data_IF_901850668585
#
_entry.id   IF_901850668585
#
_cell.length_a   1.000
_cell.length_b   1.000
_cell.length_c   1.000
_cell.angle_alpha   90.00
_cell.angle_beta   90.00
_cell.angle_gamma   90.00
#
_symmetry.space_group_name_H-M   'P 1'
#
loop_
_entity.id
_entity.type
_entity.pdbx_description
1 polymer ?
#
# COMPACT_ATOMS: atom_id res chain seq x y z
N UNK A 1 1.12 -17.60 3.55
CA UNK A 1 0.24 -16.55 4.75
C UNK A 1 1.10 -15.57 5.49
N UNK A 2 1.96 -14.45 5.41
CA UNK A 2 2.67 -14.08 6.39
C UNK A 2 1.80 -13.11 7.26
N UNK A 3 1.82 -13.59 8.59
CA UNK A 3 1.18 -13.11 9.77
C UNK A 3 1.67 -11.48 9.62
N UNK A 4 0.93 -10.27 9.75
CA UNK A 4 1.15 -9.32 10.45
C UNK A 4 1.54 -8.88 11.80
N UNK A 5 1.80 -9.84 12.67
CA UNK A 5 2.24 -10.36 13.97
C UNK A 5 3.80 -9.86 13.58
N UNK A 6 4.07 -10.12 12.86
CA UNK A 6 5.70 -9.55 12.63
C UNK A 6 5.74 -8.16 12.19
N UNK A 7 5.08 -7.83 12.09
CA UNK A 7 5.11 -5.69 11.78
C UNK A 7 4.99 -4.80 13.24
N UNK A 8 4.23 -5.57 14.34
CA UNK A 8 4.17 -5.18 15.60
C UNK A 8 5.35 -5.12 16.36
N UNK A 9 6.26 -5.98 15.99
CA UNK A 9 7.13 -6.00 17.33
C UNK A 9 8.23 -4.99 16.33
N UNK A 10 8.40 -4.66 14.98
CA UNK A 10 9.39 -4.14 13.97
C UNK A 10 9.24 -2.75 14.51
N UNK A 11 7.94 -2.49 14.34
CA UNK A 11 8.03 -1.38 14.80
C UNK A 11 8.47 -0.58 16.03
N UNK A 12 9.05 -1.29 17.51
CA UNK A 12 9.46 -1.19 18.42
C UNK A 12 11.53 -1.17 18.38
N UNK A 13 11.90 -0.82 17.31
CA UNK A 13 13.37 -1.21 17.39
C UNK A 13 13.64 -0.15 18.65
N UNK A 14 13.60 -0.89 20.20
CA UNK A 14 14.08 -0.41 21.50
C UNK A 14 15.38 -1.71 21.43
N UNK A 15 16.25 -1.20 21.54
CA UNK A 15 17.26 -1.54 21.72
C UNK A 15 17.30 -2.95 23.26
N UNK A 16 17.81 -4.06 23.06
CA UNK A 16 17.53 -5.16 23.84
C UNK A 16 17.97 -5.12 25.09
N UNK A 17 17.85 -5.03 26.27
CA UNK A 17 18.49 -5.17 27.64
C UNK A 17 17.97 -6.71 27.71
N UNK A 18 19.32 -7.38 28.12
CA UNK A 18 19.03 -9.02 28.32
C UNK A 18 18.49 -8.68 29.70
N UNK A 19 17.26 -9.01 30.03
CA UNK A 19 17.15 -9.79 31.48
C UNK A 19 16.62 -11.09 31.36
N UNK A 20 17.38 -12.32 31.76
CA UNK A 20 17.00 -13.83 32.28
C UNK A 20 15.84 -13.68 33.39
N UNK A 21 15.28 -14.22 32.92
CA UNK A 21 13.84 -14.57 33.59
C UNK A 21 13.39 -16.14 32.85
N UNK A 22 13.39 -17.10 33.29
CA UNK A 22 12.52 -18.25 32.71
C UNK A 22 11.48 -17.86 33.13
N UNK A 23 9.65 -18.73 32.48
CA UNK A 23 9.15 -19.29 32.88
C UNK A 23 8.19 -19.55 31.42
N UNK A 24 7.88 -20.59 31.25
CA UNK A 24 7.05 -21.62 30.05
C UNK A 24 5.38 -20.95 30.69
N UNK A 25 4.50 -21.03 30.17
CA UNK A 25 3.56 -22.03 29.03
C UNK A 25 3.31 -21.71 27.99
N UNK A 26 3.33 -22.58 27.00
CA UNK A 26 2.68 -22.57 25.51
C UNK A 26 1.07 -21.88 25.75
N UNK A 27 0.51 -20.44 25.62
CA UNK A 27 -0.20 -20.56 25.16
C UNK A 27 -0.45 -20.27 23.53
N UNK A 28 -0.60 -21.57 22.65
CA UNK A 28 -0.75 -21.15 21.43
C UNK A 28 -2.13 -20.19 21.12
N UNK A 29 -1.84 -19.08 20.93
CA UNK A 29 -2.65 -18.17 20.51
C UNK A 29 -3.04 -18.20 19.15
N UNK A 30 -4.27 -19.14 19.14
CA UNK A 30 -5.15 -19.12 17.77
C UNK A 30 -5.12 -18.19 16.92
N UNK A 31 -4.19 -18.61 16.04
CA UNK A 31 -4.46 -16.99 14.51
C UNK A 31 -6.13 -16.59 14.55
N UNK A 32 -6.72 -15.84 15.14
CA UNK A 32 -7.99 -15.58 14.66
C UNK A 32 -7.20 -13.96 13.08
N UNK A 33 -8.15 -14.78 12.27
CA UNK A 33 -7.94 -14.14 11.06
C UNK A 33 -9.00 -12.85 11.38
N UNK A 34 -7.93 -11.43 11.68
CA UNK A 34 -9.30 -10.39 12.05
C UNK A 34 -9.96 -10.05 10.84
N UNK A 35 -11.21 -9.86 11.61
CA UNK A 35 -12.37 -9.43 10.50
C UNK A 35 -12.26 -7.51 10.23
N UNK A 36 -13.24 -7.56 8.88
CA UNK A 36 -12.67 -5.92 8.66
C UNK A 36 -12.74 -4.91 9.93
N UNK A 37 -13.67 -4.70 10.82
CA UNK A 37 -13.42 -4.26 12.04
C UNK A 37 -12.06 -4.24 12.64
N UNK A 38 -11.59 -5.31 13.27
CA UNK A 38 -10.76 -5.24 14.14
C UNK A 38 -9.73 -4.98 13.10
N UNK A 39 -9.34 -4.94 11.72
CA UNK A 39 -8.35 -4.66 10.69
C UNK A 39 -8.08 -2.89 11.40
N UNK A 40 -9.75 -2.04 10.98
CA UNK A 40 -9.48 -0.70 11.51
C UNK A 40 -9.07 -0.54 12.80
N UNK A 41 -9.74 -1.45 14.12
CA UNK A 41 -9.24 -0.77 15.29
C UNK A 41 -7.80 -0.77 15.39
N UNK A 42 -6.88 -1.99 14.84
CA UNK A 42 -5.54 -2.10 14.49
C UNK A 42 -5.07 -0.89 13.70
N UNK A 43 -5.20 -0.59 12.69
CA UNK A 43 -4.47 0.65 12.06
C UNK A 43 -5.32 1.90 12.86
N UNK A 44 -5.98 2.31 13.50
CA UNK A 44 -6.50 3.10 14.01
C UNK A 44 -5.17 3.36 15.25
N UNK A 45 -4.99 2.07 15.96
CA UNK A 45 -4.29 2.05 17.27
C UNK A 45 -2.87 2.54 16.85
N UNK A 46 -2.38 2.18 15.56
CA UNK A 46 -0.88 1.74 14.70
C UNK A 46 -0.97 3.72 14.28
N UNK A 47 -1.92 4.18 13.87
CA UNK A 47 -1.98 5.55 13.46
C UNK A 47 -1.74 6.59 14.86
N UNK A 48 -2.73 6.02 15.87
CA UNK A 48 -2.55 6.93 17.08
C UNK A 48 -1.49 7.01 17.58
N UNK A 49 -0.24 6.00 17.70
CA UNK A 49 0.90 5.85 17.83
C UNK A 49 1.58 6.47 17.77
N UNK A 50 1.83 6.73 16.12
CA UNK A 50 2.38 7.36 15.07
C UNK A 50 2.53 8.87 15.12
N UNK A 51 0.86 8.96 15.53
CA UNK A 51 -0.01 10.60 16.00
C UNK A 51 1.31 11.09 17.27
N UNK A 52 1.22 10.40 18.49
CA UNK A 52 2.08 10.70 19.43
C UNK A 52 3.44 10.83 19.56
N UNK A 53 3.91 9.87 18.66
CA UNK A 53 5.38 9.73 18.59
C UNK A 53 5.94 10.65 17.81
N UNK A 54 5.32 10.76 16.80
CA UNK A 54 5.85 12.01 15.77
C UNK A 54 7.15 11.96 15.08
N UNK A 55 7.19 10.29 14.75
CA UNK A 55 8.43 10.24 14.20
C UNK A 55 8.95 11.09 13.28
N UNK A 56 10.47 11.89 12.94
CA UNK A 56 10.88 12.22 11.65
C UNK A 56 10.58 11.84 10.84
N UNK A 57 10.38 11.99 9.41
CA UNK A 57 10.86 11.58 8.14
C UNK A 57 9.55 10.26 8.13
N UNK A 58 8.40 10.42 8.63
CA UNK A 58 7.17 9.47 8.41
C UNK A 58 6.32 9.78 7.05
N UNK A 59 6.64 8.49 6.95
CA UNK A 59 5.50 8.26 5.31
C UNK A 59 5.02 6.83 5.69
N UNK A 60 3.29 7.06 5.02
CA UNK A 60 2.53 6.61 5.36
C UNK A 60 2.41 5.42 3.33
N UNK A 61 2.40 4.30 3.79
CA UNK A 61 1.68 3.23 2.59
C UNK A 61 0.20 2.73 3.15
N UNK A 62 -0.64 3.50 1.70
CA UNK A 62 -2.18 3.15 2.20
C UNK A 62 -2.43 2.76 0.74
N UNK A 63 -3.45 1.77 1.11
CA UNK A 63 -3.87 0.57 -0.14
C UNK A 63 -4.71 -0.77 0.54
N UNK A 64 -4.29 -1.49 -0.37
CA UNK A 64 -4.63 -2.95 -0.53
C UNK A 64 -3.84 -3.94 0.10
N UNK A 65 -4.32 -5.48 -0.13
CA UNK A 65 -3.25 -6.53 0.10
C UNK A 65 -1.88 -6.54 0.12
N UNK A 66 -1.16 -5.30 -1.55
CA UNK A 66 -0.18 -5.08 -1.85
C UNK A 66 0.59 -4.40 -1.07
N UNK A 67 0.01 -3.24 -0.28
CA UNK A 67 0.26 -2.59 0.66
C UNK A 67 0.90 -2.93 1.83
N UNK A 68 -0.29 -4.09 2.62
CA UNK A 68 -0.43 -4.61 3.44
C UNK A 68 0.73 -5.71 4.12
N UNK A 69 1.19 -6.35 3.12
CA UNK A 69 1.99 -7.47 2.80
C UNK A 69 3.81 -6.53 2.38
N UNK A 70 3.57 -5.87 1.98
CA UNK A 70 5.22 -5.13 1.99
C UNK A 70 6.26 -5.41 3.38
N UNK A 71 7.27 -5.94 2.93
CA UNK A 71 7.93 -6.59 3.76
C UNK A 71 8.43 -5.14 4.69
N UNK A 72 8.47 -5.21 5.81
CA UNK A 72 9.15 -3.90 6.34
C UNK A 72 10.57 -3.97 6.20
N UNK A 73 11.31 -4.89 6.14
CA UNK A 73 12.56 -4.71 6.00
C UNK A 73 13.29 -4.12 4.42
N UNK A 74 12.06 -4.23 3.38
CA UNK A 74 12.33 -4.20 2.23
C UNK A 74 11.62 -2.29 2.03
N UNK A 75 10.80 -2.16 3.43
CA UNK A 75 11.15 -0.74 3.01
C UNK A 75 12.38 0.14 2.79
N UNK A 76 12.59 1.49 2.06
CA UNK A 76 13.32 2.28 2.89
C UNK A 76 13.92 2.64 3.87
N UNK A 77 14.87 2.51 4.43
CA UNK A 77 15.64 2.43 5.86
C UNK A 77 15.42 4.05 6.40
N UNK A 78 15.74 5.27 5.38
CA UNK A 78 15.53 6.21 5.85
C UNK A 78 14.55 7.44 5.83
N UNK A 79 13.34 6.25 6.42
CA UNK A 79 12.15 6.79 6.64
C UNK A 79 11.55 6.05 7.70
N UNK A 80 10.22 6.57 8.48
CA UNK A 80 9.47 5.76 9.79
C UNK A 80 8.61 5.38 8.59
N UNK A 81 8.25 4.13 8.84
CA UNK A 81 6.96 4.21 8.48
C UNK A 81 5.55 3.72 8.89
N UNK A 82 4.47 3.64 8.29
CA UNK A 82 3.13 3.48 8.69
C UNK A 82 2.57 3.30 7.87
N UNK A 83 2.31 1.69 8.38
CA UNK A 83 1.51 0.98 6.68
C UNK A 83 0.10 0.77 7.22
N UNK A 84 -0.83 0.99 6.16
CA UNK A 84 -2.64 1.27 6.57
C UNK A 84 -3.13 0.70 5.25
N UNK A 85 -2.57 -0.62 4.53
CA UNK A 85 -3.05 -1.70 3.91
C UNK A 85 -4.07 -2.29 4.63
N UNK A 86 -4.87 -2.94 3.79
CA UNK A 86 -5.68 -3.97 4.37
C UNK A 86 -6.11 -4.89 3.20
N UNK A 87 -6.33 -5.95 3.13
CA UNK A 87 -6.40 -7.06 2.39
C UNK A 87 -7.71 -7.06 1.58
N UNK A 88 -7.71 -6.85 0.70
CA UNK A 88 -9.37 -7.13 -0.68
C UNK A 88 -9.57 -5.62 -0.31
N UNK A 89 -9.07 -4.51 0.40
CA UNK A 89 -9.76 -3.18 0.52
C UNK A 89 -9.69 -2.46 -1.03
N UNK A 90 -11.07 -2.16 -1.75
CA UNK A 90 -11.29 -1.42 -2.43
C UNK A 90 -10.62 0.80 -2.48
N UNK A 91 -10.83 0.90 -3.33
CA UNK A 91 -11.08 3.15 -3.77
C UNK A 91 -12.19 3.91 -2.55
N UNK A 92 -13.40 2.98 -2.76
CA UNK A 92 -14.52 3.33 -1.77
C UNK A 92 -14.18 2.92 -0.37
N UNK A 93 -13.66 1.69 0.26
CA UNK A 93 -13.46 1.65 1.14
C UNK A 93 -12.19 2.53 1.76
N UNK A 94 -11.05 2.54 1.02
CA UNK A 94 -9.96 3.57 1.79
C UNK A 94 -10.47 5.04 2.05
N UNK A 95 -11.52 5.01 1.13
CA UNK A 95 -12.02 6.70 1.26
C UNK A 95 -12.29 6.91 2.40
N UNK A 96 -13.15 6.34 2.95
CA UNK A 96 -14.11 5.98 4.24
C UNK A 96 -13.26 6.00 5.63
N UNK A 97 -12.04 5.46 5.36
CA UNK A 97 -11.08 5.37 6.46
C UNK A 97 -9.52 6.09 6.37
N UNK A 98 -10.11 7.31 5.80
CA UNK A 98 -8.70 8.47 5.42
C UNK A 98 -8.38 8.61 7.01
N UNK A 99 -9.73 9.53 7.68
CA UNK A 99 -9.42 9.91 9.41
C UNK A 99 -8.92 8.81 9.94
N UNK A 100 -8.68 7.53 9.67
CA UNK A 100 -7.65 7.13 11.00
C UNK A 100 -6.62 7.21 11.47
N UNK A 101 -5.78 8.29 10.25
CA UNK A 101 -4.32 9.11 10.73
C UNK A 101 -4.23 10.26 10.23
N UNK A 102 -5.39 10.94 10.32
CA UNK A 102 -5.67 12.40 9.71
C UNK A 102 -5.06 13.09 10.77
N UNK A 103 -4.72 12.40 12.23
CA UNK A 103 -3.97 13.51 13.81
C UNK A 103 -2.46 13.18 13.00
N UNK A 104 -1.87 12.04 12.19
CA UNK A 104 -0.06 11.65 12.10
C UNK A 104 0.11 13.29 10.99
N UNK A 105 1.61 13.38 11.17
CA UNK A 105 2.15 14.53 10.64
C UNK A 105 3.41 13.85 9.37
N UNK A 106 2.95 12.75 8.43
CA UNK A 106 3.59 12.22 7.20
C UNK A 106 3.95 13.12 6.67
N UNK A 107 5.74 13.24 6.02
CA UNK A 107 5.96 14.10 5.11
C UNK A 107 5.69 13.46 3.46
N UNK A 108 5.19 12.30 3.36
CA UNK A 108 4.84 11.54 2.17
C UNK A 108 3.94 10.21 2.48
N UNK A 109 2.84 10.47 1.59
CA UNK A 109 1.48 9.36 1.76
C UNK A 109 1.54 8.76 0.82
N UNK A 110 1.86 7.72 0.10
CA UNK A 110 2.10 6.71 -0.72
C UNK A 110 0.26 5.41 -0.68
N UNK A 111 -0.51 6.25 -1.77
CA UNK A 111 -1.61 5.11 -1.95
C UNK A 111 -1.28 4.91 -2.96
N UNK A 112 -1.54 3.52 -3.37
CA UNK A 112 -2.18 2.27 -4.10
C UNK A 112 -3.06 1.27 -3.89
N UNK A 113 -4.62 1.71 -4.75
CA UNK A 113 -5.57 1.39 -4.78
C UNK A 113 -6.41 0.66 -5.83
N UNK A 114 -7.55 -0.06 -5.80
CA UNK A 114 -8.20 -0.07 -7.01
C UNK A 114 -8.11 -1.52 -8.00
N UNK A 115 -7.43 -2.30 -7.82
CA UNK A 115 -7.43 -3.82 -8.64
C UNK A 115 -8.82 -4.61 -7.67
N UNK A 116 -8.89 -4.33 -6.76
CA UNK A 116 -9.93 -5.16 -6.06
C UNK A 116 -11.81 -3.97 -6.10
N UNK A 117 -11.54 -3.12 -7.03
CA UNK A 117 -12.57 -2.18 -7.21
C UNK A 117 -13.26 -3.20 -8.58
N UNK A 118 -11.74 -3.74 -9.65
CA UNK A 118 -12.02 -3.80 -10.92
C UNK A 118 -12.57 -5.49 -10.95
N UNK A 119 -12.08 -5.96 -9.75
CA UNK A 119 -12.60 -7.56 -9.55
C UNK A 119 -13.87 -7.58 -8.72
N UNK A 120 -14.60 -6.71 -8.61
CA UNK A 120 -15.69 -6.80 -8.24
C UNK A 120 -16.84 -6.19 -9.10
N UNK A 121 -16.17 -5.66 -9.97
CA UNK A 121 -16.59 -4.76 -11.45
C UNK A 121 -17.24 -3.52 -11.02
N UNK A 122 -16.76 -2.84 -10.22
CA UNK A 122 -17.13 -1.25 -10.02
C UNK A 122 -16.60 -0.42 -11.19
N UNK A 123 -17.23 0.45 -11.60
CA UNK A 123 -16.85 0.85 -12.79
C UNK A 123 -15.93 1.90 -12.44
N UNK A 124 -15.31 2.17 -14.06
CA UNK A 124 -13.61 3.39 -14.20
C UNK A 124 -14.35 4.93 -13.27
N UNK A 125 -15.54 4.81 -14.02
CA UNK A 125 -16.19 6.33 -13.16
C UNK A 125 -16.11 6.40 -11.53
N UNK A 126 -16.71 5.49 -10.96
CA UNK A 126 -16.59 5.30 -9.49
C UNK A 126 -15.64 5.35 -9.32
N UNK A 127 -13.88 4.41 -9.45
CA UNK A 127 -13.30 4.28 -8.94
C UNK A 127 -12.30 6.15 -9.27
N UNK A 128 -12.26 6.47 -10.63
CA UNK A 128 -12.16 7.62 -10.31
C UNK A 128 -12.99 8.67 -9.49
N UNK A 129 -13.84 8.90 -9.62
CA UNK A 129 -14.57 9.69 -8.05
C UNK A 129 -13.81 9.47 -7.29
N UNK A 130 -13.53 8.35 -6.54
CA UNK A 130 -13.07 7.75 -5.50
C UNK A 130 -11.52 8.01 -5.35
N UNK A 131 -10.63 8.39 -6.23
CA UNK A 131 -9.64 8.64 -6.22
C UNK A 131 -9.24 10.31 -6.41
N UNK A 132 -10.22 11.16 -7.00
CA UNK A 132 -10.20 12.57 -6.88
C UNK A 132 -10.83 12.91 -5.37
N UNK A 133 -12.16 12.22 -4.67
CA UNK A 133 -12.25 12.41 -3.09
C UNK A 133 -10.71 12.09 -2.33
N UNK A 134 -10.54 10.90 -2.59
CA UNK A 134 -8.91 10.41 -1.92
C UNK A 134 -7.62 11.66 -1.95
N UNK A 135 -7.46 12.19 -2.64
CA UNK A 135 -6.64 13.33 -3.37
C UNK A 135 -6.86 14.40 -2.38
N UNK A 136 -8.35 14.89 -3.19
CA UNK A 136 -8.98 16.08 -1.96
C UNK A 136 -8.81 15.92 -0.90
N UNK A 137 -9.56 15.03 0.03
CA UNK A 137 -8.96 14.76 1.32
C UNK A 137 -8.31 14.76 2.34
N UNK A 138 -6.69 13.92 1.21
CA UNK A 138 -5.68 13.90 2.04
C UNK A 138 -4.91 15.20 1.61
N UNK A 139 -4.98 15.96 0.85
CA UNK A 139 -4.60 17.39 0.57
C UNK A 139 -4.96 17.94 2.01
N UNK A 140 -6.86 18.02 2.25
CA UNK A 140 -7.36 18.88 3.33
C UNK A 140 -6.43 18.40 4.62
N UNK A 141 -6.66 17.26 4.77
CA UNK A 141 -6.08 16.92 6.21
C UNK A 141 -4.61 16.92 6.44
N UNK A 142 -3.43 16.84 5.29
CA UNK A 142 -2.53 16.95 5.70
C UNK A 142 -1.95 18.12 4.23
N UNK A 143 -2.00 18.96 4.70
CA UNK A 143 -1.53 20.43 4.14
C UNK A 143 -0.12 20.47 3.47
N UNK A 144 0.61 19.84 4.29
CA UNK A 144 1.91 20.06 4.65
C UNK A 144 2.48 18.73 3.82
N UNK A 145 2.22 18.20 3.71
CA UNK A 145 2.29 16.34 3.06
C UNK A 145 2.21 16.55 1.59
N UNK A 146 3.39 15.56 1.36
CA UNK A 146 3.31 15.10 -0.66
C UNK A 146 2.22 13.75 -0.38
N UNK A 147 1.41 14.07 -1.43
CA UNK A 147 0.67 12.90 -1.66
C UNK A 147 0.96 12.24 -2.80
N UNK A 148 1.28 11.02 -2.95
CA UNK A 148 1.71 10.69 -4.62
C UNK A 148 0.93 9.16 -4.20
N UNK A 149 0.03 9.41 -5.59
CA UNK A 149 -0.24 8.26 -6.21
C UNK A 149 0.21 7.41 -7.03
N UNK A 150 -0.48 5.98 -6.76
CA UNK A 150 0.73 4.98 -7.60
C UNK A 150 -0.46 4.06 -8.70
N UNK A 151 0.49 4.04 -9.45
CA UNK A 151 -0.36 2.84 -10.71
C UNK A 151 -0.83 1.91 -10.28
N UNK A 152 -2.19 1.51 -10.60
CA UNK A 152 -2.82 0.03 -10.22
C UNK A 152 -1.04 -1.00 -11.20
N UNK A 153 -1.35 -1.92 -10.61
CA UNK A 153 0.02 -2.71 -11.07
C UNK A 153 -0.83 -3.96 -12.02
N UNK A 154 -0.30 -4.36 -13.23
CA UNK A 154 -0.79 -5.71 -14.00
C UNK A 154 -0.95 -6.37 -13.45
N UNK A 155 -1.81 -7.71 -13.73
CA UNK A 155 -1.64 -9.20 -12.88
C UNK A 155 -1.60 -10.10 -14.26
N UNK A 156 -1.09 -11.52 -14.08
CA UNK A 156 -0.63 -12.46 -14.82
C UNK A 156 -1.52 -12.61 -15.98
N UNK A 157 -2.99 -12.46 -15.80
CA UNK A 157 -3.58 -12.91 -17.26
C UNK A 157 -3.93 -14.36 -17.43
N UNK A 158 -3.71 -14.88 -18.12
CA UNK A 158 -3.87 -16.65 -18.23
C UNK A 158 -2.98 -17.25 -17.24
N UNK A 159 -1.99 -17.02 -16.85
CA UNK A 159 -0.70 -17.37 -16.38
C UNK A 159 -1.12 -17.39 -14.44
N UNK A 160 -2.23 -16.58 -14.23
CA UNK A 160 -2.57 -16.66 -13.03
C UNK A 160 -3.19 -17.94 -12.17
N UNK A 161 -2.46 -17.43 -10.76
CA UNK A 161 -2.71 -18.83 -10.26
C UNK A 161 -4.08 -18.66 -8.86
N UNK A 162 -4.52 -17.58 -8.66
CA UNK A 162 -4.41 -17.33 -7.57
C UNK A 162 -6.42 -17.61 -8.04
N UNK A 163 -7.17 -17.58 -6.80
CA UNK A 163 -7.72 -18.55 -6.51
C UNK A 163 -9.00 -17.85 -7.18
N UNK A 164 -8.76 -16.09 -7.45
CA UNK A 164 -10.38 -15.80 -8.14
C UNK A 164 -9.69 -15.50 -9.28
N UNK A 165 -9.00 -16.08 -10.20
CA UNK A 165 -8.42 -16.36 -11.49
C UNK A 165 -9.31 -15.43 -12.56
N UNK A 166 -10.68 -16.29 -13.21
CA UNK A 166 -11.76 -15.55 -13.35
C UNK A 166 -11.78 -14.34 -13.82
N UNK A 167 -12.06 -13.66 -12.76
CA UNK A 167 -12.32 -12.33 -12.29
C UNK A 167 -11.20 -11.38 -12.78
N UNK A 168 -9.66 -12.34 -12.84
CA UNK A 168 -8.64 -11.26 -13.18
C UNK A 168 -8.93 -11.11 -14.74
N UNK A 169 -9.45 -12.42 -15.39
CA UNK A 169 -9.36 -12.81 -17.27
C UNK A 169 -10.36 -11.72 -17.26
N UNK A 170 -11.32 -11.62 -16.85
CA UNK A 170 -12.61 -10.71 -17.07
C UNK A 170 -11.76 -8.97 -17.17
N UNK A 171 -10.71 -8.72 -16.38
CA UNK A 171 -9.89 -7.33 -16.60
C UNK A 171 -9.13 -7.13 -17.23
N UNK A 172 -9.10 -6.85 -18.49
CA UNK A 172 -7.95 -6.79 -19.80
C UNK A 172 -7.15 -5.91 -18.96
N UNK A 173 -5.65 -6.31 -19.08
CA UNK A 173 -4.53 -5.42 -18.13
C UNK A 173 -4.52 -4.07 -19.09
N UNK A 174 -5.05 -3.54 -20.49
CA UNK A 174 -5.21 -2.59 -21.44
C UNK A 174 -5.98 -1.87 -20.78
N UNK A 175 -7.02 -2.21 -20.03
CA UNK A 175 -8.03 -1.49 -18.82
C UNK A 175 -7.42 -0.71 -17.92
N UNK A 176 -6.96 -1.98 -17.16
CA UNK A 176 -5.51 -1.04 -16.37
C UNK A 176 -5.02 -0.31 -16.71
N UNK A 177 -4.20 -0.25 -17.53
CA UNK A 177 -3.72 1.00 -18.24
C UNK A 177 -4.30 2.27 -18.62
N UNK A 178 -5.18 2.10 -19.66
CA UNK A 178 -6.61 2.93 -19.47
C UNK A 178 -6.90 3.70 -18.23
N UNK A 179 -7.25 2.86 -17.26
CA UNK A 179 -7.65 3.60 -15.69
C UNK A 179 -6.26 4.60 -15.20
N UNK A 180 -5.23 3.29 -15.37
CA UNK A 180 -3.90 4.37 -14.52
C UNK A 180 -4.24 5.81 -15.43
N UNK A 181 -3.62 6.10 -16.97
CA UNK A 181 -3.70 7.29 -17.59
C UNK A 181 -4.77 7.99 -16.97
N UNK A 182 -6.27 8.02 -16.56
CA UNK A 182 -7.03 8.88 -16.19
C UNK A 182 -6.99 9.50 -14.70
N UNK A 183 -6.59 8.48 -13.69
CA UNK A 183 -5.83 8.68 -12.21
C UNK A 183 -4.56 9.43 -12.70
N UNK A 184 -3.48 9.42 -13.17
CA UNK A 184 -2.70 10.15 -13.46
C UNK A 184 -3.51 11.62 -13.96
N UNK A 185 -4.39 11.64 -14.85
CA UNK A 185 -4.77 13.21 -15.26
C UNK A 185 -5.18 13.95 -14.28
N UNK A 186 -5.95 13.49 -13.01
CA UNK A 186 -6.47 13.98 -12.40
C UNK A 186 -5.82 14.13 -11.05
N UNK A 187 -4.52 13.28 -11.03
CA UNK A 187 -3.38 13.24 -9.83
C UNK A 187 -2.79 14.81 -10.64
N UNK A 188 -2.78 14.96 -11.75
CA UNK A 188 -1.65 16.22 -12.39
C UNK A 188 -2.93 17.38 -12.17
N UNK A 189 -4.23 17.27 -12.51
CA UNK A 189 -5.06 18.66 -12.19
C UNK A 189 -5.16 18.79 -11.11
N UNK A 190 -5.04 17.76 -10.00
CA UNK A 190 -5.26 18.54 -8.65
C UNK A 190 -4.06 18.86 -8.12
N UNK A 191 -2.43 18.83 -9.00
CA UNK A 191 -1.49 18.90 -8.41
C UNK A 191 -1.03 17.86 -7.12
N UNK A 192 -1.38 16.77 -7.32
CA UNK A 192 -0.65 15.49 -6.69
C UNK A 192 0.22 14.71 -7.32
N UNK A 193 1.28 14.11 -6.73
CA UNK A 193 2.76 13.27 -7.45
C UNK A 193 1.57 12.18 -8.06
N UNK A 194 2.31 11.72 -9.11
CA UNK A 194 2.39 10.47 -9.85
C UNK A 194 2.89 9.78 -9.60
N UNK A 195 3.54 8.29 -9.36
CA UNK A 195 4.43 7.80 -9.50
C UNK A 195 3.75 6.21 -10.64
N UNK A 196 4.46 6.41 -11.87
CA UNK A 196 4.07 4.87 -12.62
C UNK A 196 5.12 4.04 -12.38
N UNK A 197 4.91 2.99 -11.21
CA UNK A 197 5.02 1.75 -10.72
C UNK A 197 4.62 0.63 -12.38
N UNK A 198 3.36 0.89 -13.08
CA UNK A 198 2.95 0.07 -13.81
C UNK A 198 4.14 -0.77 -15.00
N UNK A 199 5.02 0.21 -15.33
CA UNK A 199 5.73 -0.32 -16.32
C UNK A 199 7.23 -1.32 -15.98
N UNK A 200 7.59 -1.12 -14.83
CA UNK A 200 8.23 -1.71 -14.24
C UNK A 200 7.93 -3.33 -13.96
N UNK A 201 6.40 -3.20 -13.80
CA UNK A 201 5.89 -4.80 -13.47
C UNK A 201 5.50 -5.77 -14.70
N UNK A 202 5.49 -4.90 -16.03
CA UNK A 202 4.78 -5.80 -16.98
C UNK A 202 6.33 -6.54 -17.61
N UNK A 203 5.68 -7.71 -18.42
CA UNK A 203 6.60 -8.19 -19.48
C UNK A 203 6.20 -7.50 -20.76
N UNK A 204 6.52 -7.88 -22.21
CA UNK A 204 6.34 -7.59 -23.17
C UNK A 204 5.00 -7.88 -23.85
N UNK A 205 4.30 -8.79 -23.26
CA UNK A 205 2.69 -8.74 -23.61
C UNK A 205 1.57 -8.16 -22.56
N UNK A 206 2.39 -7.18 -21.76
CA UNK A 206 1.77 -6.54 -20.94
C UNK A 206 0.90 -6.86 -19.72
N UNK A 207 1.29 -7.99 -19.30
CA UNK A 207 1.29 -8.07 -18.10
C UNK A 207 2.18 -8.91 -16.81
N UNK A 208 1.43 -9.27 -16.13
CA UNK A 208 2.40 -9.16 -14.42
C UNK A 208 3.48 -10.10 -14.90
N UNK A 209 4.80 -9.57 -15.05
CA UNK A 209 6.11 -10.86 -15.10
C UNK A 209 5.74 -11.57 -14.06
N UNK A 210 6.48 -13.07 -14.60
CA UNK A 210 6.08 -14.42 -13.74
C UNK A 210 7.22 -14.30 -12.30
N UNK A 211 8.21 -13.50 -12.31
CA UNK A 211 9.34 -13.16 -11.61
C UNK A 211 8.99 -12.56 -10.26
N UNK A 212 7.96 -11.72 -10.69
CA UNK A 212 7.73 -10.78 -9.69
C UNK A 212 6.30 -11.00 -9.28
N UNK A 213 5.43 -12.09 -8.89
CA UNK A 213 4.68 -11.96 -8.44
C UNK A 213 4.25 -13.72 -8.00
N UNK A 214 3.72 -13.93 -6.58
CA UNK A 214 3.48 -15.00 -6.22
C UNK A 214 2.16 -15.97 -6.86
N UNK A 215 1.30 -15.49 -7.26
CA UNK A 215 -0.25 -16.53 -8.17
C UNK A 215 -0.60 -15.43 -9.01
N UNK A 216 -0.21 -14.91 -9.84
CA UNK A 216 -0.59 -13.92 -10.73
C UNK A 216 -1.14 -12.39 -10.31
N UNK A 217 -1.57 -12.15 -9.14
CA UNK A 217 -2.56 -10.80 -8.32
C UNK A 217 -1.43 -10.40 -7.49
N UNK A 218 -0.74 -10.92 -6.57
CA UNK A 218 0.01 -10.68 -5.30
C UNK A 218 1.59 -10.56 -5.35
N UNK A 219 2.38 -9.63 -5.25
CA UNK A 219 3.78 -9.13 -5.28
C UNK A 219 4.88 -10.82 -4.53
N UNK A 220 5.70 -11.21 -5.26
CA UNK A 220 6.68 -11.87 -4.99
C UNK A 220 7.88 -11.21 -3.92
N UNK A 221 8.85 -11.45 -3.24
CA UNK A 221 9.88 -11.34 -2.59
C UNK A 221 10.26 -10.14 -3.64
N UNK A 222 11.08 -10.37 -4.91
CA UNK A 222 11.46 -9.84 -6.20
C UNK A 222 10.73 -8.93 -6.34
N UNK A 223 8.99 -9.08 -6.59
CA UNK A 223 8.23 -7.58 -6.91
C UNK A 223 8.47 -6.61 -5.87
N UNK A 224 8.19 -7.22 -4.69
CA UNK A 224 8.49 -5.99 -3.55
C UNK A 224 10.09 -5.17 -3.60
N UNK A 225 11.07 -6.12 -3.82
CA UNK A 225 11.85 -5.44 -4.10
C UNK A 225 12.43 -4.56 -5.42
N UNK A 226 11.62 -4.56 -6.65
CA UNK A 226 11.44 -3.85 -7.59
C UNK A 226 10.45 -2.53 -6.87
N UNK A 227 9.66 -2.52 -6.43
CA UNK A 227 8.74 -1.62 -5.79
C UNK A 227 9.53 -0.67 -4.69
N UNK A 228 10.11 -1.35 -3.75
CA UNK A 228 11.27 -0.74 -2.78
C UNK A 228 12.04 0.35 -3.20
N UNK A 229 12.81 -0.30 -4.56
CA UNK A 229 14.06 0.49 -5.27
C UNK A 229 13.07 1.71 -5.89
N UNK A 230 11.89 1.75 -6.53
CA UNK A 230 10.76 3.02 -7.00
C UNK A 230 10.86 3.98 -6.15
N UNK A 231 9.98 3.58 -4.71
CA UNK A 231 9.96 4.10 -4.01
C UNK A 231 11.31 5.14 -3.35
N UNK A 232 12.46 4.14 -2.63
CA UNK A 232 13.76 4.72 -3.24
C UNK A 232 14.42 5.81 -4.01
N UNK A 233 14.17 5.19 -5.36
CA UNK A 233 14.47 6.39 -5.88
C UNK A 233 13.55 7.74 -6.18
N UNK A 234 12.32 7.42 -6.12
CA UNK A 234 11.35 8.91 -5.60
C UNK A 234 11.84 9.71 -4.65
N UNK A 235 12.23 9.10 -3.53
CA UNK A 235 12.38 9.83 -2.78
C UNK A 235 13.67 10.61 -2.29
N UNK A 236 14.63 9.93 -4.00
CA UNK A 236 16.18 10.86 -3.68
C UNK A 236 15.84 11.93 -4.58
N UNK A 237 15.02 12.36 -5.54
CA UNK A 237 14.99 12.74 -6.84
C UNK A 237 14.13 13.93 -5.91
N UNK A 238 13.31 13.95 -5.01
CA UNK A 238 12.30 14.48 -4.79
C UNK A 238 13.09 15.58 -2.96
N UNK A 239 14.35 15.07 -2.38
CA UNK A 239 15.71 15.44 -1.76
C UNK A 239 16.00 16.44 -2.43
N UNK A 240 16.81 16.06 -3.65
CA UNK A 240 17.89 16.79 -5.08
C UNK A 240 17.18 17.75 -5.29
N UNK A 241 15.65 17.91 -5.51
CA UNK A 241 14.68 19.26 -6.22
C UNK A 241 14.92 20.48 -5.19
N UNK A 242 15.09 20.43 -4.12
CA UNK A 242 15.07 21.19 -3.17
C UNK A 242 16.15 22.23 -2.69
N UNK A 243 17.46 21.68 -2.98
CA UNK A 243 18.82 22.14 -3.10
C UNK A 243 18.99 23.37 -4.55
#
# INVERSE_FOLDING_TARGET
MLSRQQGLTAFFGITSIKSQNQTNPTTQVKKHQLNYQQWLDVLKQEAKIAAEKRPPNLSILAGDSLSLWFPLELLPESKNWLNQGISGESSGGLLKRLNLFDQTQPKIIFVMIGINDLIRGISDQVILENYQQIMAELRQMHPDTQIVIQSILPHASENATWEGRDKLLAIPNSRIRQLNRKIQAIATEQGVKYLDLHPLFVNNQGNLRPELTTDGLHLSPQGYLVWSSALQLYSQMELGSKE
#
